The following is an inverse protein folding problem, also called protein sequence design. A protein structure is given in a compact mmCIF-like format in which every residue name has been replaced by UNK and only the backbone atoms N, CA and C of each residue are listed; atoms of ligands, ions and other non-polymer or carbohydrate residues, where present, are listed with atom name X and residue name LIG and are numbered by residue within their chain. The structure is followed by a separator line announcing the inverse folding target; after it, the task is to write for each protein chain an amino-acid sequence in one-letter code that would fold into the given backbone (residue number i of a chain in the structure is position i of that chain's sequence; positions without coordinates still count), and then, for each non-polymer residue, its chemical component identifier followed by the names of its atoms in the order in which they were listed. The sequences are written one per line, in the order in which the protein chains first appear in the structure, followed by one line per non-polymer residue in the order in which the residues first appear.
data_IF_666477906963
#
_entry.id   IF_666477906963
#
_cell.length_a   1.000
_cell.length_b   1.000
_cell.length_c   1.000
_cell.angle_alpha   90.00
_cell.angle_beta   90.00
_cell.angle_gamma   90.00
#
_symmetry.space_group_name_H-M   'P 1'
#
loop_
_entity.id
_entity.type
_entity.pdbx_description
1 polymer ?
#
# COMPACT_ATOMS: atom_id res chain seq x y z
N UNK A 1 -6.72 -9.88 13.49
CA UNK A 1 -5.88 -9.78 12.40
C UNK A 1 -5.25 -8.46 12.24
N UNK A 2 -5.60 -7.57 11.64
CA UNK A 2 -4.85 -6.03 11.64
C UNK A 2 -4.06 -6.01 12.51
N UNK A 3 -4.36 -6.73 14.26
CA UNK A 3 -3.50 -5.96 14.82
C UNK A 3 -1.58 -6.76 14.95
N UNK A 4 -2.28 -7.81 14.63
CA UNK A 4 -0.70 -8.31 13.86
C UNK A 4 -0.03 -8.02 12.64
N UNK A 5 -0.65 -7.27 12.18
CA UNK A 5 0.43 -6.73 11.16
C UNK A 5 1.12 -5.80 11.50
N UNK A 6 2.51 -6.03 11.22
CA UNK A 6 3.60 -5.06 11.70
C UNK A 6 3.42 -3.37 11.30
N UNK A 7 3.75 -2.19 11.99
CA UNK A 7 3.81 -0.99 11.79
C UNK A 7 5.09 -0.59 10.82
N UNK A 8 5.17 0.35 10.05
CA UNK A 8 6.45 0.53 9.78
C UNK A 8 7.48 1.14 10.53
N UNK A 9 7.31 1.62 12.07
CA UNK A 9 8.15 1.72 13.25
C UNK A 9 8.43 0.72 13.82
N UNK A 10 8.38 -0.95 13.40
CA UNK A 10 8.56 -1.91 14.08
C UNK A 10 9.84 -1.68 14.62
N UNK A 11 10.57 -2.72 15.14
CA UNK A 11 11.72 -2.71 15.32
C UNK A 11 12.27 -4.00 14.48
N UNK A 12 13.50 -4.01 14.16
CA UNK A 12 14.18 -4.62 13.49
C UNK A 12 13.59 -4.74 11.50
N UNK A 13 12.88 -4.14 11.14
CA UNK A 13 12.39 -3.36 9.86
C UNK A 13 13.60 -2.28 9.48
N UNK A 14 14.27 -1.81 8.38
CA UNK A 14 15.18 -0.94 7.37
C UNK A 14 14.84 0.21 8.38
N UNK A 15 15.83 0.93 8.13
CA UNK A 15 16.00 2.58 8.95
C UNK A 15 15.06 3.24 7.85
N UNK A 16 15.12 2.87 6.45
CA UNK A 16 14.22 3.87 5.64
C UNK A 16 12.87 3.61 5.28
N UNK A 17 12.21 2.13 5.32
CA UNK A 17 10.95 1.44 5.78
C UNK A 17 10.54 2.53 7.05
N UNK A 18 11.35 2.52 8.43
CA UNK A 18 11.10 2.99 9.55
C UNK A 18 10.56 4.47 9.17
N UNK A 19 11.61 5.32 8.39
CA UNK A 19 11.10 6.86 8.29
C UNK A 19 10.17 7.23 6.83
N UNK A 20 10.51 6.31 5.86
CA UNK A 20 9.44 7.10 4.79
C UNK A 20 9.05 5.69 4.06
N UNK A 21 8.77 4.79 4.86
CA UNK A 21 8.19 3.36 4.17
C UNK A 21 6.70 3.27 4.21
N UNK A 22 5.64 4.31 4.31
CA UNK A 22 4.01 4.25 5.07
C UNK A 22 3.52 3.99 3.19
N UNK A 23 3.84 4.45 2.26
CA UNK A 23 3.20 3.73 1.12
C UNK A 23 3.49 2.35 0.93
N UNK A 24 4.97 2.23 1.28
CA UNK A 24 5.40 0.45 0.99
C UNK A 24 4.54 -0.35 2.09
N UNK A 25 4.24 0.02 3.21
CA UNK A 25 3.73 -0.74 4.43
C UNK A 25 2.48 -0.75 4.03
N UNK A 26 1.60 0.30 3.40
CA UNK A 26 0.30 0.34 3.24
C UNK A 26 -0.24 -0.49 1.43
N UNK A 27 1.04 -0.89 0.80
CA UNK A 27 0.96 -1.89 0.06
C UNK A 27 0.91 -3.18 0.67
N UNK A 28 1.80 -3.85 1.07
CA UNK A 28 2.57 -4.92 1.69
C UNK A 28 0.94 -5.22 2.69
N UNK A 29 0.00 -4.12 3.67
CA UNK A 29 -0.51 -4.61 4.67
C UNK A 29 -2.23 -4.81 3.87
N UNK A 30 -2.30 -4.53 2.27
CA UNK A 30 -3.29 -4.78 0.82
C UNK A 30 -2.95 -6.42 1.25
N UNK A 31 -1.69 -6.89 0.69
CA UNK A 31 -1.66 -8.23 0.33
C UNK A 31 -1.99 -9.27 1.69
N UNK A 32 -1.64 -8.46 2.78
CA UNK A 32 -1.29 -9.25 3.79
C UNK A 32 -3.45 -9.31 4.30
N UNK A 33 -4.27 -8.43 4.23
CA UNK A 33 -5.66 -8.43 4.71
C UNK A 33 -6.19 -9.13 3.52
N UNK A 34 -5.73 -9.04 2.60
CA UNK A 34 -6.87 -10.24 1.14
C UNK A 34 -6.30 -11.65 1.57
N UNK A 35 -5.23 -12.34 1.93
CA UNK A 35 -4.79 -13.43 2.37
C UNK A 35 -4.97 -14.32 3.64
N UNK A 36 -5.12 -12.94 4.86
CA UNK A 36 -5.26 -13.57 6.01
C UNK A 36 -3.81 -14.20 6.96
N UNK A 37 -3.06 -13.45 6.15
CA UNK A 37 -1.70 -13.77 6.61
C UNK A 37 -0.28 -12.77 6.95
N UNK A 38 0.42 -12.94 8.24
CA UNK A 38 0.99 -11.66 7.77
C UNK A 38 2.44 -11.87 7.61
N UNK A 39 3.08 -10.90 6.97
CA UNK A 39 4.58 -10.96 6.70
C UNK A 39 5.59 -11.13 8.01
N UNK A 40 6.51 -11.35 8.10
CA UNK A 40 7.75 -11.54 8.84
C UNK A 40 8.54 -10.18 8.65
N UNK A 41 8.96 -10.00 9.83
CA UNK A 41 9.60 -8.33 9.67
C UNK A 41 11.20 -8.85 8.29
N UNK A 42 11.48 -9.44 8.38
CA UNK A 42 12.49 -10.40 7.20
C UNK A 42 12.32 -9.84 5.67
N UNK A 43 10.58 -10.67 5.70
CA UNK A 43 9.89 -10.67 4.70
C UNK A 43 10.29 -9.14 4.64
N UNK A 44 9.55 -8.47 5.38
CA UNK A 44 9.21 -6.72 4.63
C UNK A 44 10.87 -6.65 4.43
N UNK A 45 11.61 -6.62 5.01
CA UNK A 45 13.06 -6.02 4.46
C UNK A 45 13.73 -6.65 3.04
N UNK A 46 13.24 -7.76 3.11
CA UNK A 46 13.44 -8.69 1.62
C UNK A 46 12.69 -7.90 0.36
N UNK A 47 11.23 -7.40 0.54
CA UNK A 47 10.45 -6.95 -0.56
C UNK A 47 10.89 -5.57 -0.26
N UNK A 48 11.55 -5.24 0.54
CA UNK A 48 12.11 -3.60 0.20
C UNK A 48 13.18 -3.53 -0.83
N UNK A 49 13.89 -4.69 -0.62
CA UNK A 49 15.03 -5.16 -1.62
C UNK A 49 14.99 -5.72 -2.51
N UNK A 50 14.00 -6.32 -3.08
CA UNK A 50 13.17 -6.71 -4.61
C UNK A 50 12.50 -5.59 -5.00
N UNK A 51 11.78 -4.78 -4.11
CA UNK A 51 10.77 -3.91 -5.20
C UNK A 51 12.12 -2.88 -5.72
N UNK A 52 13.14 -2.22 -5.03
CA UNK A 52 14.28 -1.35 -5.05
C UNK A 52 14.68 -2.26 -6.72
N UNK A 53 15.35 -3.27 -6.86
CA UNK A 53 16.26 -4.19 -7.53
C UNK A 53 15.12 -4.33 -8.72
N UNK A 54 13.47 -4.39 -8.82
CA UNK A 54 12.55 -4.43 -9.54
C UNK A 54 12.57 -3.50 -10.33
N UNK A 55 13.00 -1.99 -9.77
CA UNK A 55 12.50 -0.44 -10.60
C UNK A 55 11.29 0.10 -10.03
N UNK A 56 10.33 -0.98 -8.90
CA UNK A 56 9.26 -0.30 -8.15
C UNK A 56 9.40 0.45 -7.46
N UNK A 57 10.85 0.63 -6.92
CA UNK A 57 11.23 2.29 -6.09
C UNK A 57 12.23 2.91 -6.51
N UNK A 58 12.62 4.34 -6.47
CA UNK A 58 13.45 4.91 -7.03
C UNK A 58 13.91 5.84 -5.89
N UNK A 59 15.27 5.50 -5.35
CA UNK A 59 15.90 5.95 -3.70
C UNK A 59 15.20 5.29 -2.57
N UNK A 60 14.17 6.09 -2.16
CA UNK A 60 13.26 5.61 -0.91
C UNK A 60 11.65 5.75 -1.28
N UNK A 61 11.58 5.80 -2.53
CA UNK A 61 9.90 6.20 -2.92
C UNK A 61 8.99 5.45 -3.80
N UNK A 62 8.05 4.96 -3.64
CA UNK A 62 7.69 3.83 -4.08
C UNK A 62 6.92 4.31 -5.72
N UNK A 63 7.29 4.56 -7.02
CA UNK A 63 6.81 4.51 -8.36
C UNK A 63 5.61 3.51 -8.29
N UNK A 64 5.44 2.38 -8.54
CA UNK A 64 4.72 1.07 -8.97
C UNK A 64 3.78 0.54 -8.08
N UNK A 65 2.77 1.34 -7.50
CA UNK A 65 2.08 0.76 -6.36
C UNK A 65 1.92 -0.66 -6.42
N UNK A 66 1.18 -0.79 -7.21
CA UNK A 66 0.41 -2.35 -7.50
C UNK A 66 1.44 -3.52 -7.73
N UNK A 67 2.72 -3.21 -8.47
CA UNK A 67 3.86 -4.11 -8.33
C UNK A 67 4.56 -4.42 -7.08
N UNK A 68 4.59 -3.86 -6.16
CA UNK A 68 4.73 -3.73 -4.86
C UNK A 68 3.51 -4.98 -4.15
N UNK A 69 2.13 -4.62 -4.31
CA UNK A 69 1.67 -5.76 -3.66
C UNK A 69 1.60 -7.38 -4.39
N UNK A 70 1.94 -6.77 -5.41
CA UNK A 70 2.10 -8.26 -5.96
C UNK A 70 3.07 -9.09 -5.83
N UNK A 71 4.25 -8.40 -5.29
CA UNK A 71 5.74 -8.71 -4.56
C UNK A 71 5.04 -9.28 -2.92
N UNK A 72 4.15 -8.80 -2.51
CA UNK A 72 3.41 -9.23 -1.30
C UNK A 72 2.71 -10.59 -1.26
N UNK A 73 1.83 -10.42 -2.39
CA UNK A 73 1.08 -11.65 -2.58
C UNK A 73 1.94 -13.03 -2.98
N UNK A 74 2.74 -12.82 -3.55
CA UNK A 74 3.59 -14.14 -4.23
C UNK A 74 4.95 -14.18 -2.88
N UNK A 75 5.21 -14.06 -1.75
CA UNK A 75 5.94 -13.95 -0.74
C UNK A 75 4.85 -14.53 0.30
N UNK A 76 3.43 -14.20 0.25
CA UNK A 76 2.23 -15.15 0.83
C UNK A 76 1.86 -16.37 0.06
N UNK A 77 2.61 -16.89 -0.69
CA UNK A 77 2.17 -18.04 -1.88
C UNK A 77 0.69 -17.70 -2.37
N UNK A 78 0.36 -16.40 -2.97
CA UNK A 78 -0.66 -16.29 -3.37
C UNK A 78 -0.47 -15.57 -4.98
N UNK A 79 -1.85 -16.24 -5.53
CA UNK A 79 -1.46 -15.97 -7.24
C UNK A 79 -2.10 -14.73 -7.14
N UNK A 80 -2.56 -14.13 -6.33
CA UNK A 80 -3.69 -12.96 -6.22
C UNK A 80 -3.02 -11.59 -7.41
N UNK A 81 -3.73 -11.30 -8.39
CA UNK A 81 -2.69 -10.09 -8.73
C UNK A 81 -3.42 -8.87 -8.44
N UNK A 82 -2.78 -7.39 -7.94
CA UNK A 82 -3.34 -6.33 -7.95
C UNK A 82 -2.99 -5.06 -8.85
N UNK A 83 -3.81 -4.46 -9.68
CA UNK A 83 -3.76 -3.35 -10.79
C UNK A 83 -3.86 -1.95 -9.93
N UNK A 84 -3.65 -1.16 -10.53
CA UNK A 84 -4.14 0.39 -10.07
C UNK A 84 -4.98 0.57 -11.04
N UNK A 85 -5.97 0.77 -10.75
CA UNK A 85 -7.46 0.63 -11.64
C UNK A 85 -7.65 2.58 -11.45
N UNK A 86 -7.12 3.32 -10.84
CA UNK A 86 -8.15 4.56 -10.82
C UNK A 86 -7.59 5.18 -9.50
N UNK A 87 -8.62 6.99 -9.40
CA UNK A 87 -8.43 7.68 -8.04
C UNK A 87 -9.54 7.93 -8.02
N UNK A 88 -10.20 8.48 -6.72
CA UNK A 88 -11.05 9.44 -6.62
C UNK A 88 -11.36 10.68 -6.96
N UNK A 89 -10.03 11.23 -7.53
CA UNK A 89 -10.05 12.55 -8.40
C UNK A 89 -10.21 12.36 -9.77
N UNK A 90 -9.51 11.06 -10.67
CA UNK A 90 -9.72 11.01 -11.91
C UNK A 90 -10.40 10.14 -12.55
N UNK A 91 -11.08 9.69 -11.48
CA UNK A 91 -11.71 7.67 -12.07
C UNK A 91 -11.07 6.86 -11.95
N UNK A 92 -11.36 5.94 -13.00
CA UNK A 92 -10.84 4.78 -13.44
C UNK A 92 -10.50 5.16 -14.87
N UNK A 93 -9.29 4.95 -14.65
CA UNK A 93 -8.30 5.28 -15.40
C UNK A 93 -8.53 4.59 -17.38
N UNK A 94 -7.98 5.08 -17.96
CA UNK A 94 -8.64 5.03 -19.63
C UNK A 94 -8.54 3.44 -19.95
N UNK A 95 -6.87 2.96 -19.77
CA UNK A 95 -7.02 1.34 -20.01
C UNK A 95 -8.23 0.58 -18.89
N UNK A 96 -8.64 1.06 -18.21
CA UNK A 96 -9.80 0.25 -17.33
C UNK A 96 -11.48 0.75 -17.94
N UNK A 97 -11.76 2.08 -18.62
CA UNK A 97 -12.32 2.08 -19.17
C UNK A 97 -12.83 0.71 -20.14
N UNK A 98 -11.86 0.44 -21.09
CA UNK A 98 -11.68 -0.58 -22.42
C UNK A 98 -12.18 -1.91 -21.47
N UNK A 99 -11.68 -2.11 -20.08
CA UNK A 99 -11.74 -3.47 -20.11
C UNK A 99 -12.67 -3.70 -18.13
N UNK A 100 -13.87 -4.27 -18.77
CA UNK A 100 -14.85 -4.52 -17.86
C UNK A 100 -14.43 -5.05 -16.23
N UNK A 101 -14.12 -5.86 -16.31
CA UNK A 101 -13.37 -6.25 -15.64
C UNK A 101 -12.36 -6.10 -14.69
N UNK A 102 -11.79 -5.26 -14.88
CA UNK A 102 -10.94 -4.39 -14.19
C UNK A 102 -11.95 -2.90 -13.32
N UNK A 103 -12.97 -2.71 -13.58
CA UNK A 103 -14.05 -1.83 -13.47
C UNK A 103 -14.73 -2.16 -11.93
N UNK A 104 -13.53 -2.83 -11.10
CA UNK A 104 -14.19 -2.90 -9.25
C UNK A 104 -12.60 -1.90 -8.68
N UNK A 105 -13.29 -1.60 -7.65
CA UNK A 105 -12.54 -1.73 -6.71
C UNK A 105 -12.42 -2.93 -5.20
N UNK A 106 -10.83 -3.45 -5.09
CA UNK A 106 -11.04 -3.67 -3.90
C UNK A 106 -10.10 -3.68 -3.17
N UNK A 107 -8.94 -2.58 -3.02
CA UNK A 107 -8.52 -2.21 -1.94
C UNK A 107 -8.08 -0.57 -2.12
N UNK A 108 -7.61 0.31 -0.95
CA UNK A 108 -7.69 1.38 -1.70
C UNK A 108 -6.32 1.95 -0.50
N UNK A 109 -5.39 2.87 -0.90
CA UNK A 109 -4.83 3.53 -0.41
C UNK A 109 -5.01 5.08 -0.61
N UNK A 110 -5.16 5.50 0.70
CA UNK A 110 -5.44 6.83 0.63
C UNK A 110 -3.81 7.83 1.22
N UNK A 111 -3.55 8.69 0.19
CA UNK A 111 -2.76 9.62 0.40
C UNK A 111 -3.54 10.86 1.04
N UNK A 112 -2.72 11.47 2.47
CA UNK A 112 -3.52 12.25 3.57
C UNK A 112 -2.10 13.36 3.51
N UNK A 113 -2.63 14.47 3.72
CA UNK A 113 -1.66 15.81 4.62
C UNK A 113 -1.64 15.79 5.51
N UNK A 114 -0.36 15.50 6.36
CA UNK A 114 -0.07 15.99 7.84
C UNK A 114 -0.73 17.30 8.04
N UNK A 115 -0.53 17.19 9.49
CA UNK A 115 -0.65 18.95 10.40
C UNK A 115 0.43 19.57 10.37
N UNK A 116 0.26 21.06 9.55
CA UNK A 116 1.55 22.06 9.53
C UNK A 116 2.24 21.67 10.82
N UNK A 117 3.68 21.45 10.22
CA UNK A 117 5.07 21.38 11.32
C UNK A 117 5.56 19.89 11.14
N UNK A 118 4.64 18.92 10.58
CA UNK A 118 4.84 17.79 10.74
C UNK A 118 6.29 17.93 9.70
N UNK A 119 7.53 16.77 10.18
CA UNK A 119 8.66 16.40 9.40
C UNK A 119 8.68 16.01 7.71
N UNK A 120 7.56 15.72 7.32
CA UNK A 120 6.78 14.89 6.24
C UNK A 120 5.93 15.65 5.99
N UNK A 121 5.00 15.90 5.01
CA UNK A 121 4.47 16.12 4.58
C UNK A 121 3.20 15.60 4.60
N UNK A 122 3.59 14.34 3.84
CA UNK A 122 2.08 13.08 3.47
C UNK A 122 2.38 12.00 4.06
N UNK A 123 1.21 11.00 4.15
CA UNK A 123 1.31 10.00 4.87
C UNK A 123 0.14 9.38 4.03
N UNK A 124 0.51 8.00 3.64
CA UNK A 124 -0.11 7.36 3.71
C UNK A 124 -0.82 5.65 4.07
N UNK A 125 -2.18 5.09 3.98
CA UNK A 125 -2.61 4.45 4.90
C UNK A 125 -3.79 3.67 3.95
N UNK A 126 -3.85 2.64 4.55
CA UNK A 126 -5.25 1.86 3.98
C UNK A 126 -6.52 2.54 4.22
N UNK A 127 -7.89 2.44 3.42
CA UNK A 127 -8.63 3.22 4.00
C UNK A 127 -10.32 1.97 2.75
N UNK A 128 -11.13 2.04 3.07
CA UNK A 128 -12.34 1.70 2.27
C UNK A 128 -12.66 2.46 1.07
N UNK A 129 -13.56 2.08 0.57
CA UNK A 129 -13.65 2.92 -0.62
C UNK A 129 -14.56 4.89 -0.59
N UNK A 130 -15.11 4.35 0.79
CA UNK A 130 -15.46 5.69 1.77
C UNK A 130 -14.50 6.78 2.32
N UNK A 131 -13.27 6.06 2.05
CA UNK A 131 -12.23 6.91 3.15
C UNK A 131 -11.76 6.60 4.01
N UNK A 132 -12.59 5.48 5.05
CA UNK A 132 -12.73 4.83 6.25
C UNK A 132 -11.72 4.33 6.57
N UNK A 133 -10.91 4.74 7.65
CA UNK A 133 -9.54 4.07 7.63
C UNK A 133 -9.52 2.31 8.46
N UNK A 134 -9.10 2.24 7.69
CA UNK A 134 -8.61 0.31 7.99
C UNK A 134 -7.49 0.19 8.45
N UNK A 135 -6.23 0.73 7.93
CA UNK A 135 -5.10 0.81 8.82
C UNK A 135 -3.75 2.06 8.30
N UNK A 136 -3.86 2.55 10.00
CA UNK A 136 -2.29 2.91 9.23
C UNK A 136 -1.53 2.73 9.60
N UNK A 137 0.24 3.04 9.02
CA UNK A 137 1.20 2.05 8.64
C UNK A 137 2.42 2.57 9.96
N UNK A 138 1.65 3.57 10.46
CA UNK A 138 2.59 3.96 11.68
C UNK A 138 1.90 4.13 13.18
N UNK A 139 2.63 4.12 13.80
CA UNK A 139 2.03 3.58 15.67
C UNK A 139 3.21 4.91 16.61
N UNK A 140 2.21 6.17 16.72
CA UNK A 140 0.89 5.88 16.84
C UNK A 140 0.16 6.55 15.85
N UNK A 141 -1.25 6.19 15.54
CA UNK A 141 -1.77 6.63 14.18
C UNK A 141 -1.57 8.50 13.51
N UNK A 142 -0.69 8.36 12.34
CA UNK A 142 -0.60 10.04 12.00
C UNK A 142 -2.33 10.48 12.19
N UNK A 143 -2.10 11.85 12.16
CA UNK A 143 -3.08 12.68 12.39
C UNK A 143 -3.79 13.18 11.29
N UNK A 144 -4.72 13.08 10.81
CA UNK A 144 -5.37 13.94 9.24
C UNK A 144 -5.21 15.19 9.18
N UNK A 145 -4.39 16.28 8.34
CA UNK A 145 -4.83 17.27 8.30
C UNK A 145 -5.69 17.82 6.90
N UNK A 146 -5.39 16.68 5.75
CA UNK A 146 -6.30 17.11 4.88
C UNK A 146 -6.52 15.44 3.93
N UNK A 147 -7.20 15.60 3.05
CA UNK A 147 -7.11 14.07 1.72
C UNK A 147 -6.87 14.39 0.99
N UNK A 148 -5.40 13.86 0.18
CA UNK A 148 -5.39 14.26 -0.99
C UNK A 148 -6.05 13.35 -2.45
N UNK A 149 -5.80 12.28 -2.18
CA UNK A 149 -6.46 11.25 -3.10
C UNK A 149 -6.59 9.70 -2.05
N UNK A 150 -7.38 8.89 -2.87
CA UNK A 150 -7.95 7.43 -2.79
C UNK A 150 -6.85 7.04 -3.99
N UNK A 151 -6.20 6.26 -3.88
CA UNK A 151 -5.67 5.14 -4.94
C UNK A 151 -6.67 3.91 -4.95
N UNK A 152 -7.27 3.41 -6.39
CA UNK A 152 -7.97 2.20 -5.87
C UNK A 152 -7.21 0.59 -6.76
N UNK A 153 -7.28 0.20 -6.29
CA UNK A 153 -6.62 -1.16 -6.69
C UNK A 153 -7.79 -1.97 -7.22
N UNK A 154 -8.13 -2.92 -8.45
CA UNK A 154 -8.90 -4.07 -8.51
C UNK A 154 -7.88 -5.65 -8.13
N UNK A 155 -8.19 -6.20 -7.50
CA UNK A 155 -7.52 -7.64 -7.36
C UNK A 155 -8.26 -8.89 -7.93
N UNK A 156 -7.18 -9.12 -8.45
CA UNK A 156 -7.76 -10.82 -9.17
C UNK A 156 -7.09 -12.10 -8.67
N UNK A 157 -7.99 -13.38 -8.82
CA UNK A 157 -6.76 -14.54 -8.67
C UNK A 157 -6.32 -15.06 -10.20
N UNK A 158 -5.52 -15.01 -10.54
CA UNK A 158 -4.71 -15.70 -11.39
C UNK A 158 -4.95 -16.84 -11.80
N UNK A 159 -5.19 -17.85 -12.19
CA UNK A 159 -5.11 -19.16 -12.18
C UNK A 159 -3.46 -19.98 -12.71
#
# INVERSE_FOLDING_TARGET
MIDTILKQNSKGMYKDIREVGCFFVSCLTIAQMKEGKTLTVEQYNSLWDEAHKAGYMYERRVLVSDKIINLAFKSLGSSKKAFEVGTDQADFYDWVKSHPDYKKVDACIEKIEQEEGAAYPYHFRVVNKEGELLFDPYSPQVKKGGSERIIWYRIIDKA
#
